data_IF_391212981423
#
_entry.id   IF_391212981423
#
_cell.length_a   1.000
_cell.length_b   1.000
_cell.length_c   1.000
_cell.angle_alpha   90.00
_cell.angle_beta   90.00
_cell.angle_gamma   90.00
#
_symmetry.space_group_name_H-M   'P 1'
#
loop_
_entity.id
_entity.type
_entity.pdbx_description
1 polymer ?
#
# COMPACT_ATOMS: atom_id res chain seq x y z
N UNK A 1 -61.97 3.99 24.28
CA UNK A 1 -62.04 3.54 25.53
C UNK A 1 -61.20 5.03 25.73
N UNK A 2 -61.26 6.12 26.28
CA UNK A 2 -62.20 7.08 27.45
C UNK A 2 -61.78 5.54 28.58
N UNK A 3 -61.18 6.59 29.60
CA UNK A 3 -61.30 7.79 30.93
C UNK A 3 -60.11 7.94 31.46
N UNK A 4 -60.14 9.19 31.86
CA UNK A 4 -58.77 9.46 33.28
C UNK A 4 -59.65 9.46 34.52
N UNK A 5 -59.00 10.24 35.31
CA UNK A 5 -58.16 10.23 36.02
C UNK A 5 -57.57 10.05 37.50
N UNK A 6 -56.81 10.35 38.32
CA UNK A 6 -57.49 10.87 39.83
C UNK A 6 -56.19 11.38 40.54
N UNK A 7 -55.88 12.58 41.39
CA UNK A 7 -54.47 13.57 41.61
C UNK A 7 -54.97 12.62 43.28
N UNK A 8 -54.00 12.83 44.09
CA UNK A 8 -54.15 13.60 45.04
C UNK A 8 -53.03 13.52 46.20
N UNK A 9 -52.58 14.37 46.94
CA UNK A 9 -51.08 14.30 48.26
C UNK A 9 -51.89 13.79 49.50
N UNK A 10 -50.79 13.24 50.47
CA UNK A 10 -51.11 13.67 51.73
C UNK A 10 -49.58 13.39 52.55
N UNK A 11 -49.47 14.31 54.02
CA UNK A 11 -48.19 14.62 54.40
C UNK A 11 -49.00 13.83 55.86
N UNK A 12 -47.30 13.83 56.32
CA UNK A 12 -47.34 13.50 58.18
C UNK A 12 -45.90 13.00 58.53
N UNK A 13 -44.85 13.85 58.77
CA UNK A 13 -44.56 15.12 60.46
C UNK A 13 -44.08 13.65 61.22
N UNK A 14 -42.80 14.40 61.84
CA UNK A 14 -41.78 13.81 63.16
C UNK A 14 -41.12 12.58 63.19
N UNK A 15 -40.41 12.18 63.76
CA UNK A 15 -39.48 13.06 64.87
C UNK A 15 -38.15 13.01 64.59
N UNK A 16 -37.00 13.29 65.58
CA UNK A 16 -35.68 13.46 65.97
C UNK A 16 -35.11 12.60 66.73
N UNK A 17 -33.78 11.99 66.74
CA UNK A 17 -33.16 11.30 67.90
C UNK A 17 -31.84 11.42 67.55
N UNK A 18 -31.26 12.57 67.96
CA UNK A 18 -29.60 12.29 68.59
C UNK A 18 -29.25 11.57 69.42
N UNK A 19 -28.07 10.49 68.72
CA UNK A 19 -27.10 9.68 69.44
C UNK A 19 -25.60 9.83 69.21
N UNK A 20 -24.39 10.27 69.62
CA UNK A 20 -23.49 10.54 69.40
C UNK A 20 -22.62 9.52 68.96
N UNK A 21 -21.31 9.33 68.33
CA UNK A 21 -20.45 8.44 68.45
C UNK A 21 -19.04 9.22 67.88
N UNK A 22 -18.01 8.62 68.50
CA UNK A 22 -16.65 9.25 68.65
C UNK A 22 -15.54 8.37 67.19
N UNK A 23 -15.34 8.81 66.25
CA UNK A 23 -14.55 8.27 65.40
C UNK A 23 -13.86 8.67 64.00
N UNK A 24 -14.02 10.24 64.28
CA UNK A 24 -13.56 11.62 63.28
C UNK A 24 -12.28 11.60 63.82
N UNK A 25 -11.70 11.48 65.12
CA UNK A 25 -9.88 11.73 65.64
C UNK A 25 -8.90 10.73 65.37
N UNK A 26 -9.32 9.47 64.80
CA UNK A 26 -8.67 8.16 64.28
C UNK A 26 -7.83 8.53 62.74
N UNK A 27 -9.15 9.08 62.15
CA UNK A 27 -8.24 9.08 60.62
C UNK A 27 -7.46 10.18 60.40
N UNK A 28 -7.52 11.26 61.54
CA UNK A 28 -6.38 12.32 61.34
C UNK A 28 -4.84 11.95 61.54
N UNK A 29 -5.24 11.11 62.77
CA UNK A 29 -3.74 10.53 63.32
C UNK A 29 -2.79 10.08 62.42
N UNK A 30 -3.36 9.23 61.30
CA UNK A 30 -2.64 8.48 60.65
C UNK A 30 -2.75 9.16 59.00
N UNK A 31 -3.14 9.81 58.65
CA UNK A 31 -3.01 10.42 57.40
C UNK A 31 -2.04 11.68 57.61
N UNK A 32 -1.82 12.34 58.39
CA UNK A 32 -0.81 13.25 58.91
C UNK A 32 0.19 13.16 58.12
N UNK A 33 0.80 11.80 59.30
CA UNK A 33 2.52 11.50 59.04
C UNK A 33 2.92 10.93 58.04
N UNK A 34 1.68 10.02 57.28
CA UNK A 34 2.01 9.83 55.99
C UNK A 34 2.09 10.50 54.92
N UNK A 35 1.45 11.90 54.52
CA UNK A 35 1.65 12.97 53.92
C UNK A 35 2.50 13.62 53.74
N UNK A 36 3.32 13.86 55.32
CA UNK A 36 4.92 14.48 55.62
C UNK A 36 5.35 13.63 54.95
N UNK A 37 5.56 12.18 55.06
CA UNK A 37 6.50 11.13 55.20
C UNK A 37 6.35 11.60 53.68
N UNK A 38 5.76 11.40 52.80
CA UNK A 38 5.54 11.26 51.35
C UNK A 38 6.44 12.97 51.01
N UNK A 39 6.09 14.17 51.34
CA UNK A 39 6.40 15.29 50.90
C UNK A 39 8.37 15.37 51.46
N UNK A 40 8.64 14.51 52.58
CA UNK A 40 9.88 14.37 52.79
C UNK A 40 10.68 13.61 51.68
N UNK A 41 10.24 12.43 51.20
CA UNK A 41 10.52 11.54 50.67
C UNK A 41 10.68 12.32 48.80
N UNK A 42 9.82 13.34 48.54
CA UNK A 42 10.16 13.84 47.64
C UNK A 42 11.17 14.74 47.74
N UNK A 43 11.58 15.64 48.99
CA UNK A 43 12.66 16.77 49.26
C UNK A 43 14.23 16.10 49.62
N UNK A 44 14.05 14.87 49.42
CA UNK A 44 15.57 14.62 49.77
C UNK A 44 16.10 13.71 48.87
N UNK A 45 15.79 13.04 47.62
CA UNK A 45 16.43 12.70 46.66
C UNK A 45 16.81 13.50 45.42
N UNK A 46 18.33 13.90 45.48
CA UNK A 46 18.44 14.31 44.48
C UNK A 46 18.52 14.17 42.97
N UNK A 47 18.13 15.13 42.37
CA UNK A 47 18.29 14.47 40.89
C UNK A 47 19.43 14.09 40.11
N UNK A 48 18.64 12.98 39.43
CA UNK A 48 19.56 13.30 38.17
C UNK A 48 18.88 13.11 37.05
N UNK A 49 19.40 14.59 36.70
CA UNK A 49 19.67 14.51 35.33
C UNK A 49 19.56 13.65 34.35
N UNK A 50 18.50 13.16 33.39
CA UNK A 50 18.20 12.70 32.45
C UNK A 50 16.64 11.64 32.39
N UNK A 51 15.65 12.74 32.18
CA UNK A 51 14.29 11.82 31.94
C UNK A 51 14.38 11.45 30.44
N UNK A 52 14.39 10.05 29.88
CA UNK A 52 14.51 9.99 28.83
C UNK A 52 13.09 9.36 28.63
N UNK A 53 12.09 9.79 27.60
CA UNK A 53 10.37 9.95 27.24
C UNK A 53 10.59 8.01 27.09
N UNK A 54 9.24 7.42 28.19
CA UNK A 54 9.28 6.29 27.77
C UNK A 54 9.41 5.79 26.31
N UNK A 55 9.58 5.21 26.07
CA UNK A 55 9.39 4.49 24.00
C UNK A 55 8.32 3.70 24.37
N UNK A 56 7.57 4.21 23.27
CA UNK A 56 6.45 2.99 23.06
C UNK A 56 7.29 1.50 22.41
N UNK A 57 6.56 0.48 22.78
CA UNK A 57 6.64 -1.00 23.13
C UNK A 57 7.60 -1.22 21.61
N UNK A 58 7.11 -0.37 20.89
CA UNK A 58 7.95 -1.60 19.26
C UNK A 58 9.43 -0.98 19.00
N UNK A 59 10.27 -2.11 19.66
CA UNK A 59 11.56 -2.00 19.22
C UNK A 59 11.88 -2.75 18.58
N UNK A 60 12.32 -2.26 16.96
CA UNK A 60 12.55 -2.95 15.55
C UNK A 60 14.04 -3.52 16.35
N UNK A 61 14.61 -4.57 16.59
CA UNK A 61 15.72 -4.97 16.55
C UNK A 61 16.25 -6.15 15.64
N UNK A 62 16.48 -5.59 14.31
CA UNK A 62 17.49 -6.80 13.91
C UNK A 62 18.04 -8.04 14.37
N UNK A 63 18.10 -8.93 14.06
CA UNK A 63 18.28 -10.32 15.31
C UNK A 63 17.73 -11.65 13.73
N UNK A 64 18.60 -11.65 12.69
CA UNK A 64 18.78 -12.99 11.53
C UNK A 64 19.85 -12.65 11.09
N UNK A 65 21.16 -13.73 11.92
CA UNK A 65 21.96 -13.93 11.16
C UNK A 65 21.95 -14.52 10.10
N UNK A 66 22.55 -13.91 8.95
CA UNK A 66 22.40 -14.25 7.57
C UNK A 66 23.94 -15.16 7.74
N UNK A 67 23.46 -16.36 7.09
CA UNK A 67 24.72 -17.02 6.86
C UNK A 67 25.53 -16.36 5.05
N UNK A 68 26.80 -15.81 5.18
CA UNK A 68 27.29 -15.25 4.30
C UNK A 68 27.54 -16.69 3.73
N UNK A 69 27.50 -16.87 2.20
CA UNK A 69 28.57 -17.80 1.35
C UNK A 69 28.55 -16.93 0.35
N UNK A 70 29.61 -16.33 0.06
CA UNK A 70 30.96 -16.08 -0.92
C UNK A 70 30.31 -16.16 -2.10
N UNK A 71 30.37 -14.83 -2.75
CA UNK A 71 30.63 -14.76 -4.33
C UNK A 71 31.58 -13.60 -4.17
N UNK A 72 32.70 -14.02 -4.34
CA UNK A 72 33.76 -13.10 -4.76
C UNK A 72 33.59 -12.58 -6.30
N UNK A 73 33.32 -11.43 -6.67
CA UNK A 73 33.35 -11.02 -8.26
C UNK A 73 33.67 -9.27 -8.45
N UNK A 74 34.16 -9.37 -8.92
CA UNK A 74 35.20 -7.60 -9.09
C UNK A 74 34.58 -7.18 -9.91
N UNK A 75 34.24 -5.57 -9.06
CA UNK A 75 34.10 -4.19 -9.76
C UNK A 75 34.66 -4.34 -10.81
N UNK A 76 34.04 -4.87 -12.05
CA UNK A 76 34.30 -4.09 -13.42
C UNK A 76 33.88 -3.55 -13.83
N UNK A 77 33.30 -2.04 -14.44
CA UNK A 77 32.78 -1.53 -15.51
C UNK A 77 32.35 -2.20 -16.28
N UNK A 78 30.96 -2.10 -17.29
CA UNK A 78 31.09 -2.52 -18.37
C UNK A 78 30.17 -1.60 -19.08
N UNK A 79 30.31 -1.29 -20.14
CA UNK A 79 29.55 -0.08 -21.16
C UNK A 79 28.23 -0.18 -21.48
N UNK A 80 28.14 0.68 -21.79
CA UNK A 80 26.50 0.77 -22.68
C UNK A 80 26.79 -0.23 -24.45
N UNK A 81 25.67 -0.96 -24.17
CA UNK A 81 25.70 -1.79 -25.30
C UNK A 81 24.70 -1.46 -25.90
N UNK A 82 25.40 -0.76 -27.48
CA UNK A 82 24.27 -0.57 -28.61
C UNK A 82 23.73 -1.90 -28.87
N UNK A 83 22.09 -1.20 -29.27
CA UNK A 83 21.51 -2.59 -30.09
C UNK A 83 21.73 -2.74 -31.50
N UNK A 84 21.89 -3.75 -31.47
CA UNK A 84 22.19 -4.73 -32.98
C UNK A 84 21.43 -4.79 -33.77
N UNK A 85 21.69 -3.76 -34.65
CA UNK A 85 20.40 -3.76 -36.09
C UNK A 85 19.83 -5.17 -36.53
N UNK A 86 17.77 -5.44 -35.35
CA UNK A 86 17.30 -6.69 -36.38
C UNK A 86 16.69 -5.95 -38.11
N UNK A 87 16.81 -6.51 -38.89
CA UNK A 87 16.54 -6.42 -40.18
C UNK A 87 14.89 -6.49 -40.03
N UNK A 88 14.25 -5.44 -40.48
CA UNK A 88 12.88 -5.39 -41.23
C UNK A 88 12.39 -6.78 -41.95
N UNK A 89 10.99 -7.05 -41.35
CA UNK A 89 10.49 -7.64 -41.60
C UNK A 89 9.04 -6.68 -42.23
N UNK A 90 7.98 -6.85 -43.38
CA UNK A 90 7.59 -5.74 -44.17
C UNK A 90 5.88 -6.00 -43.19
N UNK A 91 5.33 -4.57 -42.95
CA UNK A 91 4.30 -4.51 -42.52
C UNK A 91 3.15 -5.17 -43.23
N UNK A 92 2.53 -6.24 -42.81
CA UNK A 92 1.25 -6.97 -43.41
C UNK A 92 0.23 -6.69 -42.35
N UNK A 93 -0.91 -5.83 -42.95
CA UNK A 93 -2.50 -5.81 -42.20
C UNK A 93 -3.07 -6.81 -42.72
N UNK A 94 -3.65 -7.85 -41.79
CA UNK A 94 -4.28 -8.53 -41.63
C UNK A 94 -5.38 -8.93 -41.87
N UNK A 95 -6.22 -7.56 -42.37
CA UNK A 95 -7.30 -7.69 -42.12
C UNK A 95 -7.93 -8.45 -43.83
N UNK A 96 -6.93 -8.39 -44.74
CA UNK A 96 -7.74 -8.26 -46.49
C UNK A 96 -6.95 -9.77 -47.28
N UNK A 97 -6.41 -10.72 -46.22
CA UNK A 97 -5.80 -11.69 -47.33
C UNK A 97 -6.59 -12.76 -47.39
N UNK A 98 -7.92 -12.98 -46.93
CA UNK A 98 -9.17 -14.08 -46.76
C UNK A 98 -9.67 -13.44 -48.41
N UNK A 99 -9.61 -13.34 -49.47
CA UNK A 99 -10.37 -13.65 -50.84
C UNK A 99 -9.31 -13.07 -52.11
N UNK A 100 -8.28 -14.18 -52.66
CA UNK A 100 -8.05 -14.29 -54.07
C UNK A 100 -8.17 -15.76 -54.23
N UNK A 101 -9.55 -15.57 -55.31
CA UNK A 101 -9.13 -17.20 -55.90
C UNK A 101 -8.60 -16.72 -57.12
N UNK A 102 -7.59 -17.93 -57.48
CA UNK A 102 -6.57 -18.38 -58.45
C UNK A 102 -6.81 -19.41 -58.48
N UNK A 103 -7.46 -20.43 -59.62
CA UNK A 103 -7.46 -21.81 -59.94
C UNK A 103 -5.96 -21.95 -60.17
N UNK A 104 -5.05 -23.01 -59.76
CA UNK A 104 -4.21 -23.90 -59.53
C UNK A 104 -4.04 -24.83 -59.04
N UNK A 105 -4.45 -25.96 -59.85
CA UNK A 105 -4.36 -27.54 -59.41
C UNK A 105 -2.82 -27.54 -58.20
N UNK A 106 -2.42 -28.26 -56.79
CA UNK A 106 -1.62 -28.69 -56.94
C UNK A 106 -1.67 -28.84 -54.85
N UNK A 107 -2.37 -29.78 -54.90
CA UNK A 107 -2.26 -30.62 -53.51
C UNK A 107 -1.25 -30.20 -52.98
N UNK A 108 -0.90 -29.54 -51.35
CA UNK A 108 -0.39 -29.57 -50.80
C UNK A 108 -1.48 -28.89 -49.43
N UNK A 109 -1.08 -30.09 -48.67
CA UNK A 109 -1.88 -29.80 -47.16
C UNK A 109 -1.23 -28.87 -46.81
N UNK A 110 -1.86 -27.40 -46.49
CA UNK A 110 -1.57 -26.66 -46.16
C UNK A 110 -2.04 -27.11 -44.36
N UNK A 111 -0.90 -27.77 -43.52
CA UNK A 111 -0.89 -27.91 -42.55
C UNK A 111 -0.92 -26.03 -41.57
N UNK A 112 -2.17 -25.86 -41.50
CA UNK A 112 -2.47 -24.44 -40.72
C UNK A 112 -2.18 -24.42 -39.08
N UNK A 113 -1.04 -24.72 -38.74
CA UNK A 113 0.03 -24.86 -37.28
C UNK A 113 -0.93 -23.78 -36.75
N UNK A 114 -1.93 -24.26 -35.77
CA UNK A 114 -3.06 -23.20 -35.05
C UNK A 114 -1.92 -22.64 -34.19
N UNK A 115 -1.51 -21.56 -33.75
CA UNK A 115 -0.72 -20.84 -33.20
C UNK A 115 -1.04 -21.83 -31.69
N UNK A 116 -0.29 -21.37 -30.71
CA UNK A 116 -0.78 -21.74 -29.34
C UNK A 116 -0.98 -20.45 -28.88
N UNK A 117 -2.59 -20.63 -27.56
CA UNK A 117 -2.98 -19.08 -27.32
C UNK A 117 -1.46 -18.57 -26.66
N UNK A 118 -0.66 -19.08 -25.97
CA UNK A 118 0.86 -18.07 -25.70
C UNK A 118 1.12 -17.42 -26.84
N UNK A 119 1.58 -17.91 -27.85
CA UNK A 119 2.24 -16.79 -29.38
C UNK A 119 1.32 -16.06 -29.59
N UNK A 120 -0.31 -16.27 -29.69
CA UNK A 120 -1.11 -15.18 -29.76
C UNK A 120 -0.80 -14.03 -28.40
N UNK A 121 -0.65 -14.37 -27.15
CA UNK A 121 -0.33 -13.51 -26.36
C UNK A 121 0.98 -12.70 -26.54
N UNK A 122 1.69 -13.21 -26.91
CA UNK A 122 3.43 -12.40 -26.89
C UNK A 122 3.31 -11.71 -28.79
N UNK A 123 1.98 -12.35 -29.64
CA UNK A 123 1.92 -11.35 -31.03
C UNK A 123 1.51 -10.15 -30.17
N UNK A 124 0.59 -9.82 -29.56
CA UNK A 124 -0.13 -9.01 -28.46
C UNK A 124 0.96 -7.75 -27.78
N UNK A 125 1.25 -8.13 -27.22
CA UNK A 125 2.69 -7.90 -26.55
C UNK A 125 4.04 -7.51 -27.32
N UNK A 126 4.33 -7.75 -28.55
CA UNK A 126 5.01 -7.78 -29.40
C UNK A 126 4.43 -6.12 -30.15
N UNK A 127 3.14 -6.30 -30.60
CA UNK A 127 2.57 -5.15 -31.30
C UNK A 127 2.17 -3.95 -30.66
N UNK A 128 2.28 -4.09 -29.19
CA UNK A 128 2.29 -3.01 -28.33
C UNK A 128 3.55 -2.43 -27.60
N UNK A 129 4.39 -3.52 -27.55
CA UNK A 129 5.65 -2.59 -27.33
C UNK A 129 6.26 -1.45 -28.51
N UNK A 130 5.92 -2.30 -29.86
CA UNK A 130 6.50 -1.65 -30.97
C UNK A 130 5.40 -0.28 -31.55
N UNK A 131 4.09 -0.01 -30.73
CA UNK A 131 3.61 1.00 -31.10
C UNK A 131 4.01 1.97 -29.89
N UNK A 132 4.55 1.56 -28.87
CA UNK A 132 4.82 2.87 -27.43
C UNK A 132 5.94 3.12 -28.39
N UNK A 133 7.13 2.28 -28.83
CA UNK A 133 8.34 2.98 -29.25
C UNK A 133 8.08 3.66 -30.50
N UNK A 134 7.12 3.62 -31.34
CA UNK A 134 6.93 4.67 -32.66
C UNK A 134 6.37 5.90 -31.82
N UNK A 135 5.37 6.04 -30.58
CA UNK A 135 5.24 6.98 -30.13
C UNK A 135 5.92 7.63 -29.21
N UNK A 136 7.11 6.83 -29.10
CA UNK A 136 8.29 7.29 -27.93
C UNK A 136 9.14 7.91 -29.41
N UNK A 137 9.23 8.23 -30.53
CA UNK A 137 10.14 8.13 -31.25
C UNK A 137 9.71 10.25 -32.18
N UNK A 138 8.61 9.87 -31.90
CA UNK A 138 7.68 11.38 -32.03
C UNK A 138 8.20 12.36 -31.63
N UNK A 139 8.49 13.50 -32.23
CA UNK A 139 9.33 14.91 -32.02
C UNK A 139 8.38 15.20 -30.66
N UNK A 140 7.20 15.63 -31.01
CA UNK A 140 6.63 16.21 -30.32
C UNK A 140 5.93 15.07 -29.55
N UNK A 141 6.36 15.57 -28.13
CA UNK A 141 5.55 14.49 -26.88
C UNK A 141 4.04 14.68 -26.66
N UNK A 142 3.58 15.58 -27.29
CA UNK A 142 1.85 15.90 -26.80
C UNK A 142 1.67 14.65 -27.30
N UNK A 143 0.38 13.62 -26.47
CA UNK A 143 -0.11 12.84 -27.20
C UNK A 143 -1.52 13.57 -28.16
N UNK A 144 -1.78 12.95 -29.25
CA UNK A 144 -3.21 13.09 -30.04
C UNK A 144 -4.23 12.03 -30.36
N UNK A 145 -3.77 11.14 -29.50
CA UNK A 145 -4.66 9.96 -29.37
C UNK A 145 -5.96 11.05 -28.55
N UNK A 146 -7.36 10.58 -28.50
CA UNK A 146 -8.37 11.04 -27.98
C UNK A 146 -8.73 9.99 -26.30
N UNK A 147 -8.87 10.61 -25.75
CA UNK A 147 -8.93 9.92 -24.18
C UNK A 147 -10.43 10.80 -23.60
N UNK A 148 -11.50 10.25 -23.77
CA UNK A 148 -12.16 10.99 -22.47
C UNK A 148 -11.93 11.09 -20.90
N UNK A 149 -11.18 10.19 -20.37
CA UNK A 149 -10.74 10.28 -19.25
C UNK A 149 -9.45 10.91 -18.96
N UNK A 150 -8.22 10.97 -19.67
CA UNK A 150 -7.23 11.99 -19.22
C UNK A 150 -6.42 11.79 -20.58
N UNK A 151 -6.01 12.70 -21.07
CA UNK A 151 -4.57 13.29 -21.78
C UNK A 151 -3.78 13.59 -21.06
N UNK A 152 -2.66 13.10 -21.55
CA UNK A 152 -1.13 13.56 -20.68
C UNK A 152 -0.76 14.80 -20.89
N UNK A 153 -0.50 15.60 -20.62
CA UNK A 153 0.28 17.12 -20.70
C UNK A 153 1.21 17.94 -19.84
N UNK A 154 1.93 18.53 -20.29
CA UNK A 154 2.78 19.25 -19.61
C UNK A 154 4.06 18.36 -19.11
N UNK A 155 4.99 19.02 -18.69
CA UNK A 155 6.54 18.20 -18.24
C UNK A 155 6.48 17.46 -17.35
N UNK A 156 5.79 17.13 -16.45
CA UNK A 156 5.65 15.70 -15.76
C UNK A 156 6.03 14.48 -15.97
N UNK A 157 5.90 14.21 -17.03
CA UNK A 157 5.82 13.13 -18.10
C UNK A 157 7.14 13.38 -18.82
N UNK A 158 8.25 12.06 -18.75
CA UNK A 158 9.53 12.38 -19.47
C UNK A 158 9.09 11.95 -21.56
N UNK A 159 7.63 11.79 -21.31
CA UNK A 159 7.02 11.46 -22.86
C UNK A 159 5.71 11.23 -22.61
N UNK A 160 4.89 12.35 -22.59
CA UNK A 160 3.57 11.84 -22.41
C UNK A 160 2.71 11.47 -23.75
N UNK A 161 3.35 11.41 -24.61
CA UNK A 161 2.72 10.70 -25.97
C UNK A 161 2.67 9.20 -25.83
N UNK A 162 4.18 8.94 -25.44
CA UNK A 162 4.75 7.14 -25.67
C UNK A 162 3.70 6.74 -23.55
N UNK A 163 4.13 7.72 -23.05
CA UNK A 163 2.58 7.29 -21.57
C UNK A 163 1.36 6.72 -21.81
N UNK A 164 0.90 7.87 -22.79
CA UNK A 164 -0.37 8.03 -22.87
C UNK A 164 -0.74 6.51 -24.46
N UNK A 165 -0.02 6.07 -24.99
CA UNK A 165 0.05 5.23 -25.70
C UNK A 165 0.67 3.42 -25.07
N UNK A 166 1.27 3.70 -23.81
CA UNK A 166 1.18 2.93 -23.16
C UNK A 166 0.02 2.41 -22.98
N UNK A 167 -0.95 3.50 -21.70
CA UNK A 167 -1.71 3.18 -21.04
C UNK A 167 -2.95 2.98 -22.24
N UNK A 168 -3.43 3.67 -23.39
CA UNK A 168 -4.17 3.33 -24.07
C UNK A 168 -4.14 1.56 -24.44
N UNK A 169 -2.77 0.93 -24.57
CA UNK A 169 -2.43 -0.41 -25.10
C UNK A 169 -3.07 -1.10 -23.65
N UNK A 170 -2.57 -1.10 -22.82
CA UNK A 170 -2.48 -1.59 -21.14
C UNK A 170 -4.26 -1.59 -20.60
N UNK A 171 -5.40 -0.90 -21.33
CA UNK A 171 -6.65 -0.95 -21.85
C UNK A 171 -6.92 -1.65 -21.96
N UNK A 172 -6.65 -2.36 -23.37
CA UNK A 172 -7.23 -2.68 -24.44
C UNK A 172 -6.66 -4.56 -24.02
N UNK A 173 -5.61 -4.54 -23.51
CA UNK A 173 -4.90 -5.94 -23.47
C UNK A 173 -4.99 -6.40 -22.02
N UNK A 174 -4.71 -5.61 -21.39
CA UNK A 174 -4.48 -6.36 -20.03
C UNK A 174 -5.49 -6.81 -19.17
N UNK A 175 -5.23 -7.79 -18.79
CA UNK A 175 -6.58 -9.26 -18.29
C UNK A 175 -5.64 -9.43 -17.37
N UNK A 176 -6.48 -10.02 -15.99
CA UNK A 176 -6.16 -10.13 -14.61
C UNK A 176 -6.89 -11.96 -14.68
N UNK A 177 -6.27 -13.07 -14.38
CA UNK A 177 -6.93 -13.82 -13.36
C UNK A 177 -6.70 -14.23 -12.47
N UNK A 178 -7.65 -14.14 -11.70
CA UNK A 178 -7.56 -14.12 -10.45
C UNK A 178 -7.40 -15.85 -9.80
N UNK A 179 -6.88 -16.33 -9.20
CA UNK A 179 -7.21 -17.62 -8.51
C UNK A 179 -8.25 -17.89 -7.60
N UNK A 180 -9.39 -18.54 -7.37
CA UNK A 180 -10.24 -19.20 -6.70
C UNK A 180 -9.89 -19.82 -5.76
N UNK A 181 -8.77 -20.03 -4.75
CA UNK A 181 -8.60 -20.97 -4.33
C UNK A 181 -8.28 -20.02 -3.07
N UNK A 182 -8.45 -20.51 -1.55
CA UNK A 182 -8.76 -20.08 -0.39
C UNK A 182 -9.79 -19.26 -0.20
N UNK A 183 -10.08 -19.03 1.53
CA UNK A 183 -11.40 -18.59 1.70
C UNK A 183 -11.37 -17.58 2.73
N UNK A 184 -12.10 -16.29 2.45
CA UNK A 184 -12.20 -15.22 3.81
C UNK A 184 -12.03 -15.97 4.75
N UNK A 185 -11.37 -15.25 5.81
CA UNK A 185 -10.71 -13.72 5.53
C UNK A 185 -9.26 -13.50 5.01
N UNK A 186 -8.71 -14.56 4.94
CA UNK A 186 -7.36 -14.87 5.17
C UNK A 186 -7.20 -14.17 3.29
N UNK A 187 -7.63 -15.25 2.21
CA UNK A 187 -8.11 -14.29 1.26
C UNK A 187 -9.22 -14.20 0.81
N UNK A 188 -8.97 -13.38 -0.77
CA UNK A 188 -10.53 -13.05 -1.28
C UNK A 188 -11.10 -11.65 -0.43
N UNK A 189 -10.65 -11.41 0.38
CA UNK A 189 -11.10 -10.17 1.57
C UNK A 189 -9.66 -9.13 2.02
N UNK A 190 -10.30 -8.59 2.25
CA UNK A 190 -8.62 -7.20 3.01
C UNK A 190 -9.43 -6.11 3.50
N UNK A 191 -8.97 -5.72 4.61
CA UNK A 191 -8.90 -4.41 5.12
C UNK A 191 -9.31 -3.13 4.31
N UNK A 192 -10.74 -2.46 4.75
CA UNK A 192 -11.03 -1.31 3.47
C UNK A 192 -11.44 -0.15 4.31
N UNK A 193 -10.56 -0.02 5.65
CA UNK A 193 -10.27 1.20 6.39
C UNK A 193 -8.78 1.18 7.18
N UNK A 194 -8.70 2.56 7.53
CA UNK A 194 -7.32 2.89 7.56
C UNK A 194 -6.22 2.59 6.92
N UNK A 195 -4.86 2.82 7.30
CA UNK A 195 -3.40 2.69 6.55
C UNK A 195 -3.98 1.93 5.33
N UNK A 196 -4.21 0.03 5.76
CA UNK A 196 -4.17 -0.90 4.76
C UNK A 196 -5.42 -0.87 3.72
N UNK A 197 -6.33 -0.09 4.02
CA UNK A 197 -7.40 0.57 3.22
C UNK A 197 -7.54 0.06 1.82
N UNK A 198 -6.30 0.15 1.34
CA UNK A 198 -5.85 0.11 -0.07
C UNK A 198 -5.59 -0.91 -0.78
N UNK A 199 -5.13 -2.36 -0.16
CA UNK A 199 -5.15 -3.42 -0.29
C UNK A 199 -6.60 -3.94 -0.34
N UNK A 200 -7.20 -3.84 0.65
CA UNK A 200 -8.38 -4.15 1.06
C UNK A 200 -9.58 -3.84 -0.33
N UNK A 201 -9.31 -2.50 -1.14
CA UNK A 201 -10.17 -2.21 -1.93
C UNK A 201 -9.41 -2.70 -3.63
N UNK A 202 -8.29 -3.17 -3.26
CA UNK A 202 -7.78 -3.59 -4.48
C UNK A 202 -8.69 -4.94 -4.70
N UNK A 203 -8.47 -5.82 -4.22
CA UNK A 203 -8.64 -7.24 -3.83
C UNK A 203 -10.25 -7.42 -4.26
N UNK A 204 -11.45 -6.17 -3.77
CA UNK A 204 -12.24 -6.08 -3.79
C UNK A 204 -12.68 -5.19 -5.37
N UNK A 205 -11.95 -4.61 -5.64
CA UNK A 205 -12.59 -3.83 -7.02
C UNK A 205 -11.87 -5.38 -8.32
N UNK A 206 -10.80 -5.61 -7.86
CA UNK A 206 -10.11 -7.14 -9.09
C UNK A 206 -11.17 -8.35 -9.03
N UNK A 207 -11.93 -8.52 -7.67
CA UNK A 207 -12.92 -9.96 -7.38
C UNK A 207 -14.39 -9.29 -7.99
N UNK A 208 -14.50 -7.92 -7.70
CA UNK A 208 -16.09 -8.03 -8.69
C UNK A 208 -16.33 -7.17 -9.77
N UNK A 209 -15.25 -6.04 -10.22
CA UNK A 209 -15.29 -5.93 -11.65
C UNK A 209 -14.80 -6.63 -12.42
N UNK A 210 -14.93 -6.19 -13.76
CA UNK A 210 -15.28 -6.33 -14.84
C UNK A 210 -14.48 -6.11 -15.99
N UNK A 211 -13.26 -5.21 -15.42
CA UNK A 211 -13.23 -3.92 -16.54
C UNK A 211 -11.86 -5.32 -17.11
N UNK A 212 -10.83 -5.42 -16.02
CA UNK A 212 -9.37 -5.59 -16.11
C UNK A 212 -9.62 -7.39 -15.78
N UNK A 213 -10.05 -8.07 -15.41
CA UNK A 213 -10.48 -9.25 -14.69
C UNK A 213 -11.17 -10.35 -16.15
N UNK A 214 -10.59 -11.72 -16.33
CA UNK A 214 -11.12 -12.63 -16.93
C UNK A 214 -11.30 -13.85 -16.37
N UNK A 215 -12.32 -14.85 -16.95
CA UNK A 215 -12.73 -15.74 -16.23
C UNK A 215 -11.69 -16.94 -17.24
N UNK A 216 -10.82 -16.56 -18.82
CA UNK A 216 -9.95 -17.61 -19.37
C UNK A 216 -8.83 -16.95 -19.05
N UNK A 217 -8.39 -18.15 -18.53
CA UNK A 217 -6.95 -17.56 -18.06
C UNK A 217 -5.76 -18.02 -19.18
N UNK A 218 -6.08 -18.20 -20.15
CA UNK A 218 -5.11 -18.20 -21.12
C UNK A 218 -5.69 -16.79 -22.08
N UNK A 219 -6.39 -15.81 -21.84
CA UNK A 219 -6.26 -14.26 -22.15
C UNK A 219 -5.75 -13.54 -21.19
N UNK A 220 -5.37 -13.87 -19.66
CA UNK A 220 -4.77 -13.47 -18.97
C UNK A 220 -3.47 -13.21 -19.18
N UNK A 221 -2.70 -11.71 -18.58
CA UNK A 221 -1.59 -11.51 -18.81
C UNK A 221 -1.13 -11.79 -17.66
N UNK A 222 -1.96 -11.59 -16.17
CA UNK A 222 -0.78 -11.40 -14.90
C UNK A 222 -1.66 -12.34 -14.38
N UNK A 223 -1.45 -13.01 -13.60
CA UNK A 223 -2.37 -13.85 -12.55
C UNK A 223 -2.21 -13.49 -10.92
N UNK A 224 -3.43 -13.35 -10.62
CA UNK A 224 -3.67 -12.65 -9.24
C UNK A 224 -3.50 -13.57 -8.18
N UNK A 225 -3.11 -13.33 -7.00
CA UNK A 225 -2.85 -13.98 -5.65
C UNK A 225 -3.74 -13.58 -4.05
N UNK A 226 -4.56 -13.66 -4.61
CA UNK A 226 -5.53 -13.04 -3.58
C UNK A 226 -5.66 -13.06 -1.91
N UNK A 227 -4.52 -13.41 -1.69
CA UNK A 227 -4.19 -13.42 -0.08
C UNK A 227 -3.88 -11.95 0.38
N UNK A 228 -4.46 -12.22 1.50
CA UNK A 228 -4.11 -10.74 2.25
C UNK A 228 -3.29 -10.88 3.34
N UNK A 229 -2.31 -10.36 3.18
CA UNK A 229 -0.76 -9.46 4.07
C UNK A 229 -1.53 -9.31 5.35
N UNK A 230 -2.00 -8.13 5.26
CA UNK A 230 -2.70 -7.72 6.62
C UNK A 230 -3.91 -8.67 7.36
N UNK A 231 -4.48 -9.15 6.60
CA UNK A 231 -5.75 -10.31 7.30
C UNK A 231 -4.79 -11.84 7.89
N UNK A 232 -3.62 -12.44 7.32
CA UNK A 232 -2.82 -12.89 7.49
C UNK A 232 -2.20 -12.61 9.27
N UNK A 233 -1.79 -11.46 9.15
CA UNK A 233 -1.13 -11.16 10.52
C UNK A 233 -2.31 -10.51 11.19
N UNK A 234 -3.04 -9.94 11.08
CA UNK A 234 -4.34 -9.96 12.30
C UNK A 234 -4.66 -11.14 13.15
N UNK A 235 -5.22 -12.49 11.78
CA UNK A 235 -5.42 -13.94 12.21
C UNK A 235 -4.61 -14.84 12.89
N UNK A 236 -3.32 -14.39 11.75
CA UNK A 236 -2.67 -15.91 12.24
C UNK A 236 -1.19 -15.20 13.20
N UNK A 237 -0.74 -14.19 13.62
CA UNK A 237 0.32 -13.46 14.07
C UNK A 237 -0.40 -13.61 15.92
N UNK A 238 0.70 -14.21 16.62
CA UNK A 238 0.67 -14.18 18.23
C UNK A 238 1.72 -12.86 18.77
N UNK A 239 1.24 -12.02 19.23
CA UNK A 239 2.10 -10.66 19.53
C UNK A 239 3.14 -11.08 20.42
N UNK A 240 2.59 -12.20 21.64
CA UNK A 240 3.87 -12.21 22.61
C UNK A 240 5.25 -13.57 21.96
N UNK A 241 4.99 -14.18 21.14
CA UNK A 241 5.88 -15.19 20.58
C UNK A 241 6.88 -14.69 19.05
N UNK A 242 6.49 -13.50 18.73
CA UNK A 242 7.07 -12.79 17.58
C UNK A 242 7.35 -13.57 16.26
N UNK A 243 6.05 -15.00 16.14
CA UNK A 243 6.70 -15.92 15.22
C UNK A 243 5.86 -15.79 14.06
N UNK A 244 6.22 -15.62 12.54
CA UNK A 244 5.74 -15.27 11.71
C UNK A 244 5.30 -16.73 10.81
N UNK A 245 5.90 -17.77 11.44
CA UNK A 245 5.90 -18.93 11.01
C UNK A 245 4.50 -19.64 10.09
N UNK A 246 3.43 -19.43 10.86
CA UNK A 246 2.22 -19.48 10.90
C UNK A 246 1.61 -18.66 9.43
N UNK A 247 1.99 -17.41 8.97
CA UNK A 247 1.77 -16.72 7.78
C UNK A 247 2.61 -17.51 6.70
N UNK A 248 3.97 -18.14 7.14
CA UNK A 248 4.91 -18.52 5.90
C UNK A 248 4.02 -19.73 5.57
N UNK A 249 3.90 -20.67 6.48
CA UNK A 249 3.29 -21.97 6.01
C UNK A 249 1.75 -21.56 5.46
N UNK A 250 1.25 -20.53 5.22
CA UNK A 250 0.06 -20.51 4.91
C UNK A 250 0.73 -20.31 3.09
N UNK A 251 1.32 -19.18 3.17
CA UNK A 251 1.87 -18.71 2.10
C UNK A 251 2.20 -20.15 1.45
N UNK A 252 3.20 -20.94 1.92
CA UNK A 252 4.08 -22.26 1.20
C UNK A 252 2.37 -22.99 0.64
N UNK A 253 1.41 -23.05 1.57
CA UNK A 253 0.99 -23.92 1.09
C UNK A 253 -0.38 -24.02 0.36
N UNK A 254 -0.54 -22.56 -0.25
CA UNK A 254 -1.28 -21.91 -1.43
C UNK A 254 -0.70 -22.01 -2.32
N UNK A 255 0.69 -21.27 -2.40
CA UNK A 255 1.73 -22.17 -3.56
C UNK A 255 1.38 -23.24 -4.18
N UNK A 256 1.76 -24.31 -3.05
CA UNK A 256 1.69 -25.54 -3.47
C UNK A 256 0.63 -25.88 -4.11
N UNK A 257 -0.23 -25.49 -3.50
CA UNK A 257 -2.16 -25.35 -4.13
C UNK A 257 -2.38 -25.36 -5.60
N UNK A 258 -2.20 -23.65 -5.96
CA UNK A 258 -1.38 -23.40 -6.78
C UNK A 258 -0.71 -23.87 -7.74
N UNK A 259 0.21 -24.21 -7.83
CA UNK A 259 0.94 -24.61 -8.89
C UNK A 259 0.66 -26.57 -8.91
N UNK A 260 0.19 -27.13 -8.39
CA UNK A 260 -0.36 -28.62 -8.09
C UNK A 260 -1.68 -28.46 -8.71
N UNK A 261 -2.40 -27.23 -8.92
CA UNK A 261 -3.88 -27.35 -9.64
C UNK A 261 -4.27 -26.66 -11.14
N UNK A 262 -3.18 -25.64 -11.30
CA UNK A 262 -3.46 -25.00 -12.67
C UNK A 262 -1.46 -25.25 -13.33
N UNK A 263 -1.36 -25.19 -14.49
CA UNK A 263 0.02 -25.08 -15.43
C UNK A 263 0.65 -23.62 -15.31
N UNK A 264 -0.19 -22.70 -15.03
CA UNK A 264 0.76 -21.53 -15.18
C UNK A 264 1.33 -21.18 -13.96
N UNK A 265 1.41 -21.08 -12.97
CA UNK A 265 2.70 -21.32 -12.11
C UNK A 265 3.43 -21.54 -12.55
N UNK A 266 3.61 -22.80 -12.87
CA UNK A 266 4.87 -24.09 -13.42
C UNK A 266 5.53 -23.05 -14.84
N UNK A 267 4.76 -22.57 -15.40
CA UNK A 267 4.42 -22.21 -16.94
C UNK A 267 5.91 -21.37 -16.95
N UNK A 268 5.71 -20.69 -15.91
CA UNK A 268 6.48 -19.52 -15.63
C UNK A 268 7.84 -19.26 -14.62
N UNK A 269 7.52 -20.04 -13.71
CA UNK A 269 7.73 -20.40 -12.17
C UNK A 269 7.35 -19.10 -11.21
N UNK A 270 6.10 -18.36 -11.60
CA UNK A 270 5.54 -17.29 -10.78
C UNK A 270 5.75 -15.69 -10.95
N UNK A 271 6.50 -16.03 -12.90
CA UNK A 271 6.98 -14.52 -13.16
C UNK A 271 5.99 -13.33 -13.70
N UNK A 272 4.88 -14.05 -13.79
CA UNK A 272 3.55 -13.46 -14.60
C UNK A 272 2.72 -13.54 -13.34
N UNK A 273 2.68 -14.30 -11.99
CA UNK A 273 2.19 -13.69 -11.10
C UNK A 273 2.19 -12.71 -9.89
N UNK A 274 1.41 -12.51 -9.53
CA UNK A 274 1.41 -10.85 -8.76
C UNK A 274 0.78 -10.86 -7.26
N UNK A 275 1.08 -10.56 -6.29
CA UNK A 275 0.20 -10.23 -5.16
C UNK A 275 0.52 -8.81 -4.91
N UNK A 276 -0.36 -8.48 -3.82
CA UNK A 276 -0.52 -7.08 -3.03
C UNK A 276 -0.55 -7.20 -1.70
N UNK A 277 0.33 -6.26 -1.41
CA UNK A 277 0.62 -5.92 0.12
C UNK A 277 0.57 -4.31 0.52
N UNK A 278 -0.15 -3.76 1.72
CA UNK A 278 0.20 -2.67 1.77
C UNK A 278 0.65 -2.63 3.40
N UNK A 279 0.52 -3.99 3.99
CA UNK A 279 1.06 -4.29 5.22
C UNK A 279 2.88 -4.09 5.30
N UNK A 280 3.91 -3.54 6.17
CA UNK A 280 5.29 -3.87 5.99
C UNK A 280 5.91 -5.36 5.89
N UNK A 281 4.64 -6.38 6.18
CA UNK A 281 5.08 -7.58 5.92
C UNK A 281 5.15 -8.41 4.53
N UNK A 282 4.79 -7.79 3.91
CA UNK A 282 4.90 -8.16 2.21
C UNK A 282 5.72 -8.53 1.86
N UNK A 283 7.22 -7.81 2.10
CA UNK A 283 8.66 -8.75 1.73
C UNK A 283 8.57 -9.77 2.84
N UNK A 284 8.33 -9.78 3.84
CA UNK A 284 8.48 -11.16 4.75
C UNK A 284 8.00 -12.29 4.03
N UNK A 285 6.30 -11.65 4.18
CA UNK A 285 5.10 -13.20 3.35
C UNK A 285 5.67 -14.02 2.23
N UNK A 286 5.94 -13.00 1.13
CA UNK A 286 6.57 -12.96 0.17
C UNK A 286 7.65 -14.44 0.11
N UNK A 287 8.81 -14.42 1.04
CA UNK A 287 9.71 -14.72 1.15
C UNK A 287 9.79 -15.68 1.38
N UNK A 288 8.85 -16.44 1.96
CA UNK A 288 9.08 -18.15 2.68
C UNK A 288 8.64 -19.00 1.22
N UNK A 289 8.75 -18.23 -0.07
CA UNK A 289 8.62 -19.26 -1.14
C UNK A 289 9.48 -18.17 -2.45
N UNK A 290 10.49 -18.54 -2.39
CA UNK A 290 12.17 -18.09 -3.04
C UNK A 290 11.09 -17.38 -4.64
N UNK A 291 10.38 -18.37 -5.87
CA UNK A 291 9.85 -17.87 -6.85
C UNK A 291 8.94 -16.59 -6.53
N UNK A 292 8.15 -16.43 -5.37
CA UNK A 292 7.37 -15.49 -5.05
C UNK A 292 7.90 -14.27 -4.86
N UNK A 293 9.22 -14.64 -3.74
CA UNK A 293 10.17 -13.76 -3.63
C UNK A 293 10.88 -12.50 -4.83
N UNK A 294 11.82 -13.59 -5.66
CA UNK A 294 12.64 -13.18 -6.47
C UNK A 294 11.86 -13.24 -8.25
N UNK A 295 10.93 -13.39 -8.24
CA UNK A 295 10.28 -13.67 -9.72
C UNK A 295 9.06 -12.82 -9.99
N UNK A 296 7.98 -12.95 -9.00
CA UNK A 296 6.81 -12.66 -9.19
C UNK A 296 6.96 -11.46 -8.65
N UNK A 297 5.74 -10.47 -9.51
CA UNK A 297 5.09 -8.96 -9.28
C UNK A 297 5.27 -8.76 -7.72
N UNK A 298 5.44 -8.21 -7.03
CA UNK A 298 5.09 -7.95 -5.89
C UNK A 298 4.63 -6.16 -5.81
N UNK A 299 3.34 -6.10 -5.68
CA UNK A 299 2.86 -4.65 -5.29
C UNK A 299 2.78 -4.06 -3.85
N UNK A 300 3.42 -3.51 -4.07
CA UNK A 300 3.77 -3.40 -2.61
C UNK A 300 3.47 -1.93 -1.91
N UNK A 301 2.58 -1.32 -0.54
CA UNK A 301 2.75 -0.20 -0.44
C UNK A 301 4.05 0.38 0.21
N UNK A 302 4.72 -0.16 0.99
CA UNK A 302 6.59 -0.14 1.28
C UNK A 302 7.28 -0.88 -0.12
N UNK A 303 7.88 0.47 -0.66
CA UNK A 303 8.39 0.41 -1.79
C UNK A 303 9.98 0.73 -1.42
N UNK A 304 10.78 -0.47 -0.22
CA UNK A 304 12.25 0.17 0.25
C UNK A 304 12.59 -0.89 -0.22
N UNK A 305 13.78 -1.26 -0.67
CA UNK A 305 14.67 -1.32 -1.63
C UNK A 305 15.49 -2.33 -0.43
N UNK A 306 16.20 -1.70 0.42
CA UNK A 306 16.83 -2.48 1.89
C UNK A 306 15.91 -3.93 2.26
N UNK A 307 14.61 -3.94 2.13
CA UNK A 307 13.66 -4.69 2.47
C UNK A 307 13.55 -5.95 1.47
N UNK A 308 14.49 -5.35 -0.03
CA UNK A 308 14.43 -6.50 -1.15
C UNK A 308 13.19 -5.72 -1.90
N UNK A 309 12.61 -4.43 -2.32
CA UNK A 309 12.03 -4.17 -3.60
C UNK A 309 12.86 -3.73 -4.49
N UNK A 310 12.44 -4.31 -5.44
CA UNK A 310 12.86 -4.40 -7.07
C UNK A 310 12.41 -3.32 -7.93
N UNK A 311 12.41 -2.38 -8.32
CA UNK A 311 11.70 -1.38 -8.85
C UNK A 311 11.24 -1.82 -10.65
N UNK A 312 12.79 -3.01 -11.13
CA UNK A 312 12.75 -3.76 -12.50
C UNK A 312 11.97 -4.74 -12.13
N UNK A 313 10.97 -5.32 -11.42
CA UNK A 313 10.12 -6.22 -11.21
C UNK A 313 8.75 -6.09 -9.98
N UNK A 314 9.11 -5.14 -8.90
CA UNK A 314 7.58 -5.25 -8.29
C UNK A 314 7.09 -3.21 -8.66
N UNK A 315 6.33 -3.27 -7.87
CA UNK A 315 4.96 -2.12 -8.49
C UNK A 315 5.16 -1.57 -6.95
N UNK A 316 4.76 -0.29 -6.68
CA UNK A 316 5.07 0.48 -5.51
C UNK A 316 3.28 0.84 -5.62
N UNK A 317 2.44 0.88 -5.13
CA UNK A 317 0.76 1.29 -4.55
C UNK A 317 0.98 1.80 -3.62
N UNK A 318 -0.28 3.41 -3.73
CA UNK A 318 0.06 4.27 -3.12
C UNK A 318 -1.06 3.42 -1.53
N UNK A 319 -0.32 4.05 -0.42
CA UNK A 319 -1.19 3.62 0.98
C UNK A 319 -2.09 5.12 0.71
N UNK A 320 -3.09 4.14 1.37
CA UNK A 320 -4.33 5.13 1.63
C UNK A 320 -5.31 5.29 2.87
N UNK A 321 -4.93 6.35 3.84
CA UNK A 321 -6.06 6.01 5.12
C UNK A 321 -7.40 6.66 4.70
N UNK A 322 -7.98 5.94 5.04
CA UNK A 322 -9.31 5.68 4.91
C UNK A 322 -10.07 5.54 6.24
N UNK A 323 -10.15 6.47 6.53
CA UNK A 323 -10.29 6.27 8.35
C UNK A 323 -11.99 6.38 8.37
N UNK A 324 -13.03 6.74 7.56
CA UNK A 324 -14.39 6.39 7.57
C UNK A 324 -14.91 5.59 5.68
N UNK A 325 -13.45 5.23 5.14
CA UNK A 325 -14.14 4.54 4.35
C UNK A 325 -14.56 5.66 3.14
N UNK A 326 -13.84 6.49 3.14
CA UNK A 326 -14.16 7.53 2.02
C UNK A 326 -12.59 8.70 1.92
N UNK A 327 -12.57 8.79 1.01
CA UNK A 327 -11.56 9.91 0.88
C UNK A 327 -12.19 11.45 0.82
N UNK A 328 -11.10 12.19 1.91
CA UNK A 328 -11.49 13.44 1.84
C UNK A 328 -11.17 14.65 1.27
N UNK A 329 -11.45 14.54 -0.24
CA UNK A 329 -10.61 15.20 -1.63
C UNK A 329 -11.48 16.62 -1.72
N UNK A 330 -10.30 17.53 -2.38
CA UNK A 330 -10.65 18.50 -2.31
C UNK A 330 -9.98 19.57 -1.60
N UNK A 331 -10.46 21.30 -1.11
CA UNK A 331 -9.93 21.98 -0.64
C UNK A 331 -9.74 23.36 -1.08
N UNK A 332 -9.01 24.27 -1.11
CA UNK A 332 -9.00 25.84 -1.63
C UNK A 332 -7.71 25.61 -2.81
N UNK A 333 -8.37 26.44 -3.70
CA UNK A 333 -7.45 26.53 -5.27
C UNK A 333 -6.21 27.40 -4.37
N UNK A 334 -5.26 26.74 -5.08
CA UNK A 334 -3.53 26.99 -4.40
C UNK A 334 -3.45 28.46 -4.26
N UNK A 335 -4.67 29.54 -4.98
CA UNK A 335 -3.97 31.05 -5.01
C UNK A 335 -5.10 31.27 -3.75
N UNK A 336 -5.82 30.83 -2.83
CA UNK A 336 -6.55 31.22 -1.75
C UNK A 336 -6.44 30.51 -0.24
N UNK A 337 -4.73 29.26 -0.92
CA UNK A 337 -4.27 29.01 0.30
C UNK A 337 -3.36 29.91 1.26
N UNK A 338 -3.74 29.90 2.60
CA UNK A 338 -2.83 30.89 2.97
C UNK A 338 -1.58 30.59 4.00
N UNK A 339 -1.30 29.32 4.49
CA UNK A 339 -0.03 28.10 4.55
C UNK A 339 0.83 28.47 3.09
N UNK A 340 2.17 28.53 3.54
CA UNK A 340 3.07 27.86 2.76
C UNK A 340 3.51 26.34 2.43
N UNK A 341 3.63 26.41 3.56
CA UNK A 341 4.16 24.79 3.75
C UNK A 341 3.71 24.09 4.86
N UNK A 342 3.82 22.90 5.45
CA UNK A 342 2.97 22.67 6.33
C UNK A 342 3.36 20.92 6.42
N UNK A 343 3.35 20.65 7.76
CA UNK A 343 4.04 19.10 8.10
C UNK A 343 3.47 18.99 9.06
N UNK A 344 2.45 17.66 10.14
CA UNK A 344 2.56 17.04 11.43
C UNK A 344 2.54 15.56 10.63
N UNK A 345 3.54 15.28 12.29
CA UNK A 345 3.95 13.96 12.48
C UNK A 345 5.08 13.78 13.19
N UNK A 346 4.75 12.83 14.20
CA UNK A 346 5.97 12.66 15.41
C UNK A 346 7.27 12.20 14.84
N UNK A 347 8.44 12.31 15.74
CA UNK A 347 9.54 12.29 15.33
C UNK A 347 10.03 10.45 15.00
N UNK A 348 9.79 10.58 13.69
CA UNK A 348 10.12 9.08 13.09
C UNK A 348 11.64 9.03 12.46
N UNK A 349 12.77 8.88 12.32
CA UNK A 349 13.75 9.20 11.40
C UNK A 349 14.24 10.12 11.45
N UNK A 350 15.63 9.89 10.41
CA UNK A 350 16.45 10.78 10.61
C UNK A 350 16.14 12.41 9.61
N UNK A 351 15.36 12.26 8.78
CA UNK A 351 14.90 13.89 8.26
C UNK A 351 13.82 14.56 9.03
N UNK A 352 13.24 13.28 9.39
CA UNK A 352 12.08 14.61 9.94
C UNK A 352 12.97 14.95 11.72
N UNK A 353 13.76 14.52 11.72
CA UNK A 353 14.69 15.05 13.26
C UNK A 353 15.01 16.78 12.68
N UNK A 354 15.74 16.52 10.94
CA UNK A 354 16.39 17.79 10.76
C UNK A 354 15.17 19.14 10.23
N UNK A 355 13.71 18.36 9.61
CA UNK A 355 12.70 19.05 9.91
C UNK A 355 12.31 19.63 10.63
N UNK A 356 12.08 18.83 12.11
CA UNK A 356 11.30 19.22 13.82
C UNK A 356 12.64 20.39 14.11
N UNK A 357 13.86 20.36 13.84
CA UNK A 357 14.91 20.89 14.73
C UNK A 357 14.51 22.06 14.03
N UNK A 358 15.01 22.21 12.90
CA UNK A 358 14.47 23.70 11.78
C UNK A 358 13.32 24.43 11.74
N UNK A 359 11.95 23.74 12.06
CA UNK A 359 11.15 24.97 11.77
C UNK A 359 10.32 24.80 13.23
N UNK A 360 10.23 23.25 13.80
CA UNK A 360 9.08 23.47 15.17
C UNK A 360 9.62 24.74 16.20
N UNK A 361 8.30 25.10 16.35
CA UNK A 361 8.46 26.18 17.72
C UNK A 361 9.33 27.64 16.40
N UNK A 362 9.33 27.86 15.84
CA UNK A 362 9.72 28.95 15.21
C UNK A 362 9.26 30.07 15.11
N UNK A 363 7.40 29.75 15.13
CA UNK A 363 6.56 30.46 15.23
C UNK A 363 6.78 30.95 13.72
N UNK A 364 6.98 30.88 12.65
CA UNK A 364 6.93 31.02 11.21
C UNK A 364 5.70 30.91 11.01
N UNK A 365 4.85 31.84 10.51
CA UNK A 365 3.24 31.96 9.72
C UNK A 365 3.35 31.11 8.46
N UNK A 366 4.38 30.94 7.21
CA UNK A 366 4.44 30.42 6.60
C UNK A 366 4.62 29.10 6.33
N UNK A 367 5.73 28.72 7.33
CA UNK A 367 6.00 26.93 7.55
C UNK A 367 5.81 26.83 8.83
N UNK A 368 4.22 25.92 8.50
CA UNK A 368 3.96 25.24 9.54
C UNK A 368 4.30 24.12 9.95
N UNK A 369 5.34 23.53 10.44
CA UNK A 369 5.78 22.01 11.41
C UNK A 369 5.29 21.93 12.34
N UNK A 370 5.12 20.81 13.23
CA UNK A 370 4.16 20.29 14.40
C UNK A 370 4.40 18.48 14.41
N UNK A 371 5.40 18.42 15.80
CA UNK A 371 5.28 16.89 15.78
C UNK A 371 4.28 16.36 16.53
N UNK A 372 2.97 17.07 16.72
CA UNK A 372 1.95 16.52 17.06
C UNK A 372 1.07 18.12 16.97
N UNK A 373 -0.20 17.86 16.64
CA UNK A 373 -1.06 19.08 16.65
C UNK A 373 -1.88 19.72 17.95
N UNK A 374 -2.08 20.88 18.04
CA UNK A 374 -2.84 21.17 19.28
C UNK A 374 -3.86 20.94 19.05
N UNK A 375 -4.63 20.56 20.16
CA UNK A 375 -6.01 20.20 20.66
C UNK A 375 -6.80 20.78 19.64
N UNK A 376 -8.08 20.34 18.92
CA UNK A 376 -9.09 20.99 18.48
C UNK A 376 -8.36 21.71 16.90
N UNK A 377 -6.83 21.52 16.03
CA UNK A 377 -6.54 22.17 15.17
C UNK A 377 -7.06 20.66 14.06
N UNK A 378 -7.64 20.65 13.05
CA UNK A 378 -7.79 20.02 11.73
C UNK A 378 -6.41 20.09 11.49
N UNK A 379 -5.79 18.26 11.49
CA UNK A 379 -4.70 17.81 10.31
C UNK A 379 -5.60 18.11 8.83
N UNK A 380 -6.88 17.58 8.57
CA UNK A 380 -7.38 17.91 7.05
C UNK A 380 -7.18 19.62 7.15
N UNK A 381 -8.16 20.22 7.92
CA UNK A 381 -8.16 21.53 7.35
C UNK A 381 -6.53 21.97 7.25
N UNK A 382 -5.76 21.67 8.31
CA UNK A 382 -3.95 22.45 7.59
C UNK A 382 -3.78 21.84 6.00
N UNK A 383 -3.85 20.81 5.60
CA UNK A 383 -3.69 20.08 4.35
C UNK A 383 -3.97 21.25 3.45
N UNK A 384 -5.55 21.22 3.49
CA UNK A 384 -6.57 21.56 2.68
C UNK A 384 -6.10 23.30 2.20
N UNK A 385 -5.41 23.90 3.51
CA UNK A 385 -4.97 24.98 3.32
C UNK A 385 -3.96 25.25 2.91
N UNK A 386 -2.92 24.78 2.67
CA UNK A 386 -1.54 24.67 2.56
C UNK A 386 -1.29 24.47 1.21
N UNK A 387 -0.30 25.09 0.40
CA UNK A 387 0.06 25.25 -1.32
C UNK A 387 0.87 24.15 -1.09
N UNK A 388 1.94 23.63 -0.56
CA UNK A 388 2.89 22.52 -0.64
C UNK A 388 2.32 21.65 1.36
N UNK A 389 2.39 20.46 0.50
CA UNK A 389 2.22 19.69 2.03
C UNK A 389 3.84 18.80 1.94
N UNK A 390 4.89 18.80 3.24
CA UNK A 390 5.82 18.12 3.35
C UNK A 390 5.49 16.46 3.33
N UNK A 391 6.50 15.93 2.61
CA UNK A 391 6.21 14.52 3.23
C UNK A 391 7.50 13.19 3.43
N UNK A 392 7.83 14.11 4.72
CA UNK A 392 9.58 13.90 5.17
C UNK A 392 9.11 12.10 5.70
N UNK A 393 10.42 11.35 5.28
CA UNK A 393 10.25 9.81 5.13
C UNK A 393 10.58 9.54 6.80
N UNK A 394 9.89 8.32 7.33
CA UNK A 394 9.63 8.20 8.61
C UNK A 394 10.86 6.84 8.41
N UNK A 395 10.72 6.20 10.19
CA UNK A 395 11.28 4.74 10.01
C UNK A 395 9.85 3.62 9.48
N UNK A 396 8.72 4.41 9.35
CA UNK A 396 7.61 3.56 8.71
C UNK A 396 8.07 3.83 7.39
N UNK A 397 7.79 2.15 6.69
CA UNK A 397 8.08 1.99 5.31
C UNK A 397 7.11 2.85 4.28
N UNK A 398 6.30 3.08 4.89
CA UNK A 398 4.87 3.66 4.09
C UNK A 398 4.50 4.62 4.81
N UNK A 399 3.94 5.54 4.07
CA UNK A 399 2.87 7.16 5.06
C UNK A 399 2.08 7.43 3.43
N UNK A 400 0.44 7.11 4.16
CA UNK A 400 -0.46 7.41 3.48
C UNK A 400 -0.76 9.18 3.12
N UNK A 401 0.38 9.93 3.78
CA UNK A 401 0.72 11.41 2.93
C UNK A 401 0.78 11.72 1.56
N UNK A 402 2.01 10.73 0.95
CA UNK A 402 1.48 11.13 -0.23
C UNK A 402 0.00 11.77 -0.70
N UNK A 403 -0.59 10.58 -0.62
CA UNK A 403 -2.07 10.54 -1.08
C UNK A 403 -2.77 11.76 -0.58
N UNK A 404 -2.38 12.20 0.62
CA UNK A 404 -3.59 13.12 1.26
C UNK A 404 -3.74 14.37 0.72
#
# INVERSE_FOLDING_TARGET
>A
MMISPHNDKAQHTHTLSFWSSPSLNLGLILVIPSVVLLVLVSTLVPHPSTFSPLSSPWKWRYGGHWYSSIFNGSSTDSPFMEAETDKLAPNMSFSDALIEKDVDNVTSTRVVKRSSKLEMVEAYMARARSSIKEAARVRNLTSIHQDPDYVPHGPIYRNANAFHRSYLEMEKLFKIYVYQEGEPPMFHNGPCKSIYSSEGRFIHEVEKGKFYTTQDPDEALVYFLPFSVAMLVRYLYESESLKTDAIGRIVIDYIHVISGKYPYWNRSLGADHFMLSCHDWGPLASSYVPHLFNKSIRVLCNANTSEGFNPAKDASFPEINLLKGEADIGGLPPSRRSILSFFAGHLHGYIRYLLLNEWKDKNDPDVQVYDQLPMGVSYMSKLKNSRFCLCPSGYEVASPRIVE
#
